data_IF_917458722156
#
_entry.id   IF_917458722156
#
_cell.length_a   1.000
_cell.length_b   1.000
_cell.length_c   1.000
_cell.angle_alpha   90.00
_cell.angle_beta   90.00
_cell.angle_gamma   90.00
#
_symmetry.space_group_name_H-M   'P 1'
#
loop_
_entity.id
_entity.type
_entity.pdbx_description
1 polymer ?
#
# COMPACT_ATOMS: atom_id res chain seq x y z
N UNK A 1 -1.75 7.94 -7.84
CA UNK A 1 -0.61 8.28 -7.52
C UNK A 1 -0.55 8.23 -5.34
N UNK A 2 -0.25 7.76 -5.02
CA UNK A 2 -0.18 8.20 -3.18
C UNK A 2 0.66 9.33 -3.09
N UNK A 3 0.08 8.98 -1.56
CA UNK A 3 0.90 10.74 -0.91
C UNK A 3 2.09 10.69 -0.98
N UNK A 4 2.72 11.81 -0.40
CA UNK A 4 4.33 11.97 -0.18
C UNK A 4 4.60 11.18 1.11
N UNK A 5 3.72 11.38 2.20
CA UNK A 5 3.96 10.69 3.68
C UNK A 5 4.21 9.23 3.92
N UNK A 6 2.85 8.89 2.98
CA UNK A 6 2.32 7.49 2.39
C UNK A 6 3.51 6.57 1.66
N UNK A 7 4.17 7.29 0.50
CA UNK A 7 5.33 7.24 0.16
C UNK A 7 6.68 6.71 0.51
N UNK A 8 6.98 7.43 1.80
CA UNK A 8 8.40 7.92 2.51
C UNK A 8 8.29 6.97 3.30
N UNK A 9 6.79 6.19 3.88
CA UNK A 9 6.02 4.93 4.80
C UNK A 9 6.94 3.67 3.68
N UNK A 10 5.88 3.37 2.63
CA UNK A 10 6.47 2.61 1.81
C UNK A 10 7.91 1.76 1.33
N UNK A 11 8.80 3.52 1.55
CA UNK A 11 10.02 3.17 1.10
C UNK A 11 10.92 2.78 2.39
N UNK A 12 10.23 2.63 3.62
CA UNK A 12 10.95 2.72 4.93
C UNK A 12 10.93 1.49 5.33
N UNK A 13 9.80 0.77 4.88
CA UNK A 13 9.19 -0.18 5.22
C UNK A 13 9.94 -1.03 3.98
N UNK A 14 9.91 -1.17 2.77
CA UNK A 14 10.97 -1.21 1.74
C UNK A 14 12.43 -1.91 2.30
N UNK A 15 12.85 -1.08 2.58
CA UNK A 15 14.42 -0.86 3.36
C UNK A 15 14.30 -2.09 4.85
N UNK A 16 13.23 -2.21 5.55
CA UNK A 16 13.30 -2.80 6.95
C UNK A 16 13.66 -1.65 8.16
N UNK A 17 13.09 -0.47 7.50
CA UNK A 17 13.97 0.39 8.51
C UNK A 17 12.51 0.61 9.95
N UNK A 18 13.06 0.86 10.83
CA UNK A 18 12.29 1.81 12.01
C UNK A 18 12.10 2.81 11.87
N UNK A 19 11.48 3.66 12.28
CA UNK A 19 10.84 4.85 12.55
C UNK A 19 12.25 5.65 13.11
N UNK A 20 12.46 5.09 14.72
CA UNK A 20 13.94 5.57 14.93
C UNK A 20 14.96 5.16 13.97
N UNK A 21 15.32 4.26 13.44
CA UNK A 21 16.36 3.91 12.18
C UNK A 21 16.09 5.07 11.35
N UNK A 22 15.54 5.52 10.64
CA UNK A 22 15.06 6.34 9.19
C UNK A 22 15.36 7.72 9.74
N UNK A 23 14.87 7.79 10.93
CA UNK A 23 15.09 9.43 12.02
C UNK A 23 16.36 9.70 12.14
N UNK A 24 17.23 9.07 12.46
CA UNK A 24 18.67 8.76 12.58
C UNK A 24 19.47 9.12 11.31
N UNK A 25 18.91 8.09 11.03
CA UNK A 25 19.59 8.27 8.97
C UNK A 25 19.72 9.53 8.81
N UNK A 26 18.42 10.06 8.56
CA UNK A 26 17.71 11.30 7.54
C UNK A 26 18.24 12.77 8.53
N UNK A 27 18.67 12.58 10.06
CA UNK A 27 18.90 13.64 10.91
C UNK A 27 17.71 14.29 11.27
N UNK A 28 16.30 13.78 11.37
CA UNK A 28 15.20 14.18 11.56
C UNK A 28 14.86 13.80 12.46
N UNK A 29 13.90 14.77 13.54
CA UNK A 29 13.79 13.72 14.86
C UNK A 29 12.48 12.86 14.49
N UNK A 30 12.15 11.90 15.66
CA UNK A 30 11.43 10.88 15.26
C UNK A 30 9.75 11.78 14.84
N UNK A 31 9.31 12.25 15.91
CA UNK A 31 8.02 12.89 16.14
C UNK A 31 7.62 13.85 14.77
N UNK A 32 9.21 14.28 13.95
CA UNK A 32 8.64 14.86 12.84
C UNK A 32 8.31 13.89 11.63
N UNK A 33 9.61 12.91 11.76
CA UNK A 33 9.54 11.57 10.82
C UNK A 33 7.47 11.01 10.53
N UNK A 34 7.52 10.78 11.93
CA UNK A 34 5.99 10.46 12.06
C UNK A 34 4.90 11.42 11.83
N UNK A 35 4.95 12.25 11.98
CA UNK A 35 4.39 13.51 11.23
C UNK A 35 4.70 13.47 9.90
N UNK A 36 5.11 13.60 9.05
CA UNK A 36 5.79 13.04 7.81
C UNK A 36 4.93 12.15 7.03
N UNK A 37 5.04 11.14 7.67
CA UNK A 37 4.47 9.75 7.20
C UNK A 37 3.04 10.01 7.32
N UNK A 38 2.66 10.46 8.13
CA UNK A 38 0.85 10.75 8.26
C UNK A 38 0.38 11.76 7.64
N UNK A 39 1.28 12.60 7.11
CA UNK A 39 1.39 13.95 5.76
C UNK A 39 0.51 15.00 7.15
N UNK A 40 0.69 15.17 7.91
CA UNK A 40 0.67 16.36 8.93
C UNK A 40 1.26 17.58 8.91
N UNK A 41 2.72 17.30 8.05
CA UNK A 41 3.68 18.21 7.95
C UNK A 41 4.08 18.57 7.00
N UNK A 42 4.20 19.62 6.02
CA UNK A 42 4.99 19.90 5.05
C UNK A 42 6.37 19.79 5.27
N UNK A 43 7.67 18.96 4.23
CA UNK A 43 8.86 19.15 4.02
C UNK A 43 9.37 20.00 3.64
N UNK A 44 10.62 20.48 3.97
CA UNK A 44 11.54 21.42 2.85
C UNK A 44 12.08 20.32 1.96
N UNK A 45 13.05 21.05 1.29
CA UNK A 45 13.94 20.96 0.24
C UNK A 45 14.49 19.97 1.13
N UNK A 46 15.48 20.26 1.65
CA UNK A 46 16.76 19.47 2.48
C UNK A 46 16.10 18.66 3.19
N UNK A 47 14.59 18.31 3.96
CA UNK A 47 14.52 16.97 4.21
C UNK A 47 13.68 16.11 3.35
N UNK A 48 13.79 16.46 2.25
CA UNK A 48 12.94 15.83 0.94
C UNK A 48 14.62 14.82 0.63
N UNK A 49 15.77 15.90 0.73
CA UNK A 49 17.03 15.22 0.15
C UNK A 49 17.60 14.02 1.28
N UNK A 50 17.57 14.45 2.31
CA UNK A 50 17.98 14.13 3.51
C UNK A 50 17.15 12.15 3.77
N UNK A 51 15.88 12.76 3.31
CA UNK A 51 14.77 11.28 3.68
C UNK A 51 15.72 10.43 2.17
N UNK A 52 15.98 11.31 1.08
CA UNK A 52 15.91 10.06 0.02
C UNK A 52 17.30 9.78 -0.27
N UNK A 53 18.39 10.28 0.50
CA UNK A 53 19.62 9.60 1.14
C UNK A 53 19.64 8.56 1.93
N UNK A 54 18.83 8.77 3.24
CA UNK A 54 18.37 7.68 4.20
C UNK A 54 18.38 6.17 3.57
N UNK A 55 17.30 6.33 2.46
CA UNK A 55 16.14 5.68 1.84
C UNK A 55 17.21 5.17 0.72
N UNK A 56 17.82 5.44 0.21
CA UNK A 56 18.41 5.21 -1.05
C UNK A 56 17.96 5.49 -1.93
N UNK A 57 17.28 6.12 -2.21
CA UNK A 57 15.92 6.65 -3.10
C UNK A 57 16.44 8.18 -4.44
N UNK A 58 15.54 8.29 -5.49
CA UNK A 58 15.70 9.52 -6.02
C UNK A 58 15.21 10.40 -5.31
N UNK A 59 14.66 12.02 -4.93
CA UNK A 59 13.75 12.87 -4.17
C UNK A 59 12.74 13.02 -5.02
N UNK A 60 12.79 13.14 -6.80
CA UNK A 60 11.72 12.90 -7.61
C UNK A 60 11.27 11.28 -7.25
N UNK A 61 11.58 10.41 -6.76
CA UNK A 61 10.88 9.10 -6.76
C UNK A 61 9.97 9.45 -5.73
N UNK A 62 10.45 9.86 -4.65
CA UNK A 62 9.37 10.41 -2.95
C UNK A 62 8.62 11.30 -3.65
N UNK A 63 8.76 12.27 -4.09
CA UNK A 63 7.67 13.69 -4.66
C UNK A 63 6.74 12.92 -4.85
N UNK A 64 6.91 12.43 -6.42
CA UNK A 64 6.31 11.75 -7.35
C UNK A 64 5.25 10.75 -6.91
N UNK A 65 5.42 10.08 -6.02
CA UNK A 65 4.18 9.10 -5.22
C UNK A 65 4.76 7.40 -5.78
N UNK A 66 6.05 7.77 -6.09
CA UNK A 66 6.54 6.67 -6.62
C UNK A 66 6.91 5.46 -6.00
N UNK A 67 6.28 4.39 -5.15
CA UNK A 67 6.50 3.54 -4.30
C UNK A 67 7.72 2.55 -5.39
N UNK A 68 8.18 1.64 -4.07
CA UNK A 68 9.47 0.71 -4.42
C UNK A 68 9.42 -0.11 -5.18
N UNK A 69 7.96 -0.62 -5.36
CA UNK A 69 7.96 -1.93 -6.06
C UNK A 69 7.08 -1.28 -7.36
N UNK A 70 7.46 -1.86 -8.86
CA UNK A 70 6.61 -1.66 -10.00
C UNK A 70 5.25 -1.66 -9.72
N UNK A 71 4.97 -0.96 -10.12
CA UNK A 71 3.12 -0.65 -10.54
C UNK A 71 2.69 -1.36 -11.50
N UNK A 72 1.93 -1.96 -11.54
CA UNK A 72 1.21 -2.88 -12.46
C UNK A 72 0.13 -2.00 -13.61
N UNK A 73 0.50 -2.33 -14.53
CA UNK A 73 -0.85 -1.55 -15.65
C UNK A 73 -1.93 -1.62 -16.15
N UNK A 74 -2.87 -1.23 -16.08
CA UNK A 74 -4.28 -1.82 -16.20
C UNK A 74 -4.32 -3.35 -17.43
N UNK A 75 -3.41 -2.94 -18.75
CA UNK A 75 -3.36 -3.83 -19.38
C UNK A 75 -2.58 -5.19 -19.40
N UNK A 76 -1.89 -5.20 -18.08
CA UNK A 76 -1.02 -6.37 -17.45
C UNK A 76 -1.90 -7.38 -16.70
N UNK A 77 -2.93 -7.29 -16.44
CA UNK A 77 -4.20 -7.98 -15.81
C UNK A 77 -5.51 -8.17 -16.41
N UNK A 78 -5.15 -9.87 -17.12
CA UNK A 78 -6.17 -10.06 -17.79
C UNK A 78 -7.38 -10.09 -16.78
N UNK A 79 -8.73 -10.89 -17.28
CA UNK A 79 -10.21 -10.86 -16.61
C UNK A 79 -9.91 -11.76 -16.14
N UNK A 80 -9.05 -13.39 -16.95
CA UNK A 80 -9.04 -14.31 -16.13
C UNK A 80 -7.94 -14.51 -15.08
N UNK A 81 -6.95 -13.51 -15.14
CA UNK A 81 -6.27 -13.44 -13.81
C UNK A 81 -7.22 -12.95 -12.35
N UNK A 82 -7.79 -11.76 -12.59
CA UNK A 82 -8.48 -11.00 -11.84
C UNK A 82 -9.69 -12.22 -11.48
N UNK A 83 -10.57 -12.90 -12.07
CA UNK A 83 -11.15 -14.03 -11.50
C UNK A 83 -10.33 -15.63 -10.56
N UNK A 84 -9.64 -15.79 -11.26
CA UNK A 84 -8.89 -17.16 -10.52
C UNK A 84 -8.53 -16.23 -8.73
N UNK A 85 -7.54 -14.66 -9.22
CA UNK A 85 -7.07 -14.27 -7.88
C UNK A 85 -8.86 -14.23 -6.57
N UNK A 86 -9.58 -13.16 -7.15
CA UNK A 86 -11.07 -13.40 -6.26
C UNK A 86 -11.52 -14.46 -5.94
N UNK A 87 -11.51 -15.98 -6.77
CA UNK A 87 -11.95 -17.12 -6.70
C UNK A 87 -11.18 -17.83 -5.53
N UNK A 88 -9.31 -17.40 -5.72
CA UNK A 88 -8.85 -17.68 -4.53
C UNK A 88 -8.92 -17.47 -3.53
N UNK A 89 -9.23 -15.77 -3.02
CA UNK A 89 -9.09 -15.02 -1.85
C UNK A 89 -10.60 -15.50 -1.57
N UNK A 90 -11.54 -15.95 -1.72
CA UNK A 90 -13.37 -16.36 -1.65
C UNK A 90 -13.10 -17.21 -1.24
N UNK A 91 -12.20 -18.27 -1.46
CA UNK A 91 -12.15 -20.04 -1.31
C UNK A 91 -11.26 -20.08 -0.40
N UNK A 92 -10.63 -18.91 0.36
CA UNK A 92 -9.47 -19.27 1.07
C UNK A 92 -7.84 -19.85 1.42
N UNK A 93 -8.23 -20.58 -0.53
CA UNK A 93 -6.78 -21.22 -0.74
C UNK A 93 -5.94 -20.72 -1.65
N UNK A 94 -4.74 -20.51 -1.23
CA UNK A 94 -3.86 -19.88 -2.37
C UNK A 94 -3.20 -20.19 -3.24
N UNK A 95 -3.05 -19.15 -4.17
CA UNK A 95 -2.74 -19.78 -5.78
C UNK A 95 -1.29 -20.15 -5.53
N UNK A 96 -0.41 -21.04 -6.92
CA UNK A 96 0.98 -21.49 -6.79
C UNK A 96 1.85 -20.57 -7.29
N UNK A 97 1.45 -20.08 -8.11
CA UNK A 97 2.24 -18.80 -8.85
C UNK A 97 2.55 -18.05 -7.47
N UNK A 98 4.18 -17.11 -7.56
CA UNK A 98 4.26 -16.63 -6.72
C UNK A 98 3.82 -14.78 -6.49
N UNK A 99 3.78 -14.49 -7.68
CA UNK A 99 3.57 -12.91 -7.68
C UNK A 99 1.96 -12.79 -7.64
N UNK A 100 0.81 -14.34 -7.91
CA UNK A 100 -0.09 -14.19 -7.78
C UNK A 100 -1.02 -14.52 -6.14
N UNK A 101 0.52 -14.96 -5.13
CA UNK A 101 0.14 -15.31 -4.00
C UNK A 101 0.87 -13.95 -3.09
N UNK A 102 1.16 -13.08 -3.61
CA UNK A 102 1.24 -11.63 -3.01
C UNK A 102 0.05 -10.85 -3.39
N UNK A 103 -0.48 -10.81 -4.72
CA UNK A 103 -1.79 -10.42 -4.37
C UNK A 103 -2.68 -10.70 -3.92
N UNK A 104 -2.67 -12.10 -3.88
CA UNK A 104 -3.80 -13.17 -3.28
C UNK A 104 -3.82 -12.72 -1.48
N UNK A 105 -2.53 -12.41 -1.27
CA UNK A 105 -2.07 -12.21 0.99
C UNK A 105 -2.56 -11.01 0.91
N UNK A 106 -2.42 -9.97 0.06
CA UNK A 106 -3.18 -8.26 0.03
C UNK A 106 -4.53 -8.58 0.34
N UNK A 107 -4.81 -8.82 -0.95
CA UNK A 107 -6.27 -8.76 -0.86
C UNK A 107 -7.27 -9.36 0.39
N UNK A 108 -6.80 -10.85 0.80
CA UNK A 108 -7.01 -11.52 1.82
C UNK A 108 -7.34 -10.70 3.06
N UNK A 109 -5.38 -9.92 3.33
CA UNK A 109 -5.56 -8.92 4.61
C UNK A 109 -6.43 -7.93 4.55
N UNK A 110 -6.80 -7.14 3.54
CA UNK A 110 -7.53 -6.14 3.24
C UNK A 110 -9.13 -6.89 3.64
N UNK A 111 -9.51 -7.86 2.64
CA UNK A 111 -11.26 -8.36 3.39
C UNK A 111 -11.18 -9.01 4.52
N UNK A 112 -10.09 -9.57 5.14
CA UNK A 112 -10.35 -9.68 6.35
C UNK A 112 -10.69 -8.49 7.58
N UNK A 113 -10.48 -7.38 7.19
CA UNK A 113 -10.45 -5.92 7.51
C UNK A 113 -11.76 -4.81 7.39
N UNK A 114 -11.88 -5.23 5.51
CA UNK A 114 -12.83 -4.05 4.60
C UNK A 114 -14.61 -4.64 5.11
N UNK A 115 -14.64 -5.95 5.43
CA UNK A 115 -15.78 -6.42 6.28
C UNK A 115 -16.38 -5.70 7.38
N UNK A 116 -15.13 -4.91 8.55
CA UNK A 116 -15.74 -4.37 9.42
C UNK A 116 -15.76 -2.83 9.24
N UNK A 117 -15.19 -2.61 8.20
CA UNK A 117 -14.85 -1.20 7.73
C UNK A 117 -16.00 -0.29 6.75
N UNK A 118 -16.17 -1.22 6.06
CA UNK A 118 -16.76 -0.94 4.49
C UNK A 118 -18.24 0.05 5.10
N UNK A 119 -18.58 0.37 6.08
CA UNK A 119 -19.56 0.69 6.46
C UNK A 119 -20.21 2.58 7.09
N UNK A 120 -18.23 3.43 6.66
CA UNK A 120 -18.22 4.85 6.99
C UNK A 120 -17.64 5.54 5.92
N UNK A 121 -18.95 6.14 4.60
CA UNK A 121 -18.63 6.56 3.25
C UNK A 121 -17.63 7.95 3.78
N UNK A 122 -17.42 8.30 4.78
CA UNK A 122 -16.78 9.90 4.86
C UNK A 122 -16.09 10.20 5.82
N UNK A 123 -14.42 10.46 6.30
CA UNK A 123 -13.63 10.73 6.71
C UNK A 123 -12.24 10.48 6.17
N UNK A 124 -11.43 11.23 6.27
CA UNK A 124 -9.97 10.79 6.25
C UNK A 124 -9.58 9.55 6.69
N UNK A 125 -9.52 8.74 6.02
CA UNK A 125 -9.40 7.35 6.72
C UNK A 125 -8.17 7.61 7.69
N UNK A 126 -8.06 7.32 8.98
CA UNK A 126 -7.07 7.21 10.17
C UNK A 126 -5.98 5.84 9.69
N UNK A 127 -4.84 6.10 9.32
CA UNK A 127 -4.01 5.46 8.82
C UNK A 127 -4.27 3.94 9.79
N UNK A 128 -4.40 2.89 8.88
CA UNK A 128 -5.45 2.05 9.39
C UNK A 128 -4.29 0.76 10.19
N UNK A 129 -4.35 1.31 11.47
CA UNK A 129 -3.37 0.64 12.67
C UNK A 129 -3.28 -1.04 12.24
N UNK A 130 -1.74 -1.19 12.22
CA UNK A 130 -1.22 -2.45 11.63
C UNK A 130 -1.48 -3.15 10.31
N UNK A 131 -1.51 -4.22 10.29
CA UNK A 131 -1.58 -5.14 8.94
C UNK A 131 -2.17 -4.89 7.68
N UNK A 132 -3.57 -4.49 8.14
CA UNK A 132 -4.32 -4.37 7.10
C UNK A 132 -4.63 -2.62 6.56
N UNK A 133 -3.72 -1.99 6.86
CA UNK A 133 -4.07 -0.54 6.44
C UNK A 133 -3.03 -0.25 5.71
N UNK A 134 -1.77 -1.19 6.03
CA UNK A 134 -0.08 -1.44 4.94
C UNK A 134 -0.44 -1.99 4.26
N UNK A 135 -1.43 -3.22 3.77
CA UNK A 135 -2.20 -3.65 2.93
C UNK A 135 -2.84 -3.03 2.05
N UNK A 136 -3.68 -2.29 2.19
CA UNK A 136 -4.68 -1.22 1.63
C UNK A 136 -3.97 -0.21 0.85
N UNK A 137 -2.92 0.22 1.56
CA UNK A 137 -1.68 1.10 1.01
C UNK A 137 -1.08 0.60 -0.25
N UNK A 138 -0.53 -0.54 0.03
CA UNK A 138 0.03 -0.99 -0.86
C UNK A 138 -0.53 -1.93 -2.29
N UNK A 139 -2.01 -2.14 -1.92
CA UNK A 139 -2.76 -2.50 -3.34
C UNK A 139 -2.72 -1.53 -4.06
N UNK A 140 -3.52 -0.21 -3.29
CA UNK A 140 -3.36 1.29 -3.72
C UNK A 140 -2.15 1.79 -4.61
N UNK A 141 -1.05 1.63 -3.75
CA UNK A 141 0.11 2.16 -4.49
C UNK A 141 0.46 1.43 -5.91
N UNK A 142 0.01 0.10 -5.66
CA UNK A 142 0.63 -1.15 -7.06
C UNK A 142 0.00 -1.46 -8.53
N UNK A 143 -1.79 -1.23 -7.62
CA UNK A 143 -2.62 -1.32 -8.76
C UNK A 143 -3.28 -0.34 -8.95
N UNK A 144 -4.31 -0.36 -10.33
CA UNK A 144 -4.89 1.26 -10.42
C UNK A 144 -6.13 0.75 -9.76
N UNK A 145 -7.13 2.21 -9.64
CA UNK A 145 -7.90 1.82 -8.55
C UNK A 145 -9.09 0.72 -9.46
N UNK A 146 -9.10 0.73 -10.50
CA UNK A 146 -10.32 0.15 -11.49
C UNK A 146 -10.43 -1.43 -11.21
N UNK A 147 -8.92 -1.80 -11.24
CA UNK A 147 -8.41 -3.07 -10.94
C UNK A 147 -8.90 -3.88 -9.59
N UNK A 148 -8.28 -2.60 -8.43
CA UNK A 148 -8.85 -3.21 -7.31
C UNK A 148 -9.82 -3.38 -6.74
N UNK A 149 -10.93 -2.41 -7.61
CA UNK A 149 -12.24 -1.69 -7.19
C UNK A 149 -13.26 -3.40 -7.67
N UNK A 150 -12.55 -3.66 -9.16
CA UNK A 150 -12.96 -4.89 -9.71
C UNK A 150 -13.09 -6.34 -8.57
N UNK A 151 -11.49 -6.29 -8.31
CA UNK A 151 -11.24 -7.83 -7.55
C UNK A 151 -12.39 -7.85 -6.30
N UNK A 152 -12.15 -6.63 -5.85
CA UNK A 152 -12.90 -6.66 -4.21
C UNK A 152 -14.48 -6.76 -4.72
N UNK A 153 -15.09 -6.73 -5.80
CA UNK A 153 -16.53 -7.09 -6.39
C UNK A 153 -16.61 -8.43 -6.63
N UNK A 154 -16.13 -8.69 -6.92
CA UNK A 154 -15.68 -10.05 -7.64
C UNK A 154 -15.65 -11.24 -6.72
N UNK A 155 -14.62 -10.59 -5.23
CA UNK A 155 -14.26 -11.56 -4.45
C UNK A 155 -15.85 -11.66 -3.18
N UNK A 156 -16.54 -10.75 -3.25
CA UNK A 156 -17.41 -10.25 -2.54
C UNK A 156 -18.54 -11.20 -2.77
N UNK A 157 -18.73 -11.25 -4.68
CA UNK A 157 -19.74 -11.92 -5.43
C UNK A 157 -19.51 -13.07 -4.88
N UNK A 158 -18.55 -13.91 -5.03
CA UNK A 158 -18.14 -15.37 -4.76
C UNK A 158 -18.12 -15.88 -3.54
N UNK A 159 -18.19 -15.02 -2.33
CA UNK A 159 -18.06 -14.95 -0.73
C UNK A 159 -19.59 -15.72 -0.94
N UNK A 160 -20.25 -14.25 -1.59
CA UNK A 160 -21.93 -14.81 -0.89
C UNK A 160 -22.54 -16.31 -1.95
N UNK A 161 -21.80 -16.65 -2.75
CA UNK A 161 -22.39 -17.81 -3.26
C UNK A 161 -21.68 -18.76 -2.58
N UNK A 162 -20.92 -19.07 -1.83
CA UNK A 162 -20.14 -20.09 -0.82
C UNK A 162 -20.88 -20.49 -0.26
#
# INVERSE_FOLDING_TARGET
MIAFGENILLWRLHRSLSQERLAALSNIPRPNLSNIEKGKRDVTLSTIRSLANALGALPGTLVNGEPPEHKKHAGDLSREFMERIAGSVARGKPPGDREEHRLYQLLREVLRCSLKCAREPRRRLPLPAGKCGLAWLRLRALYPPEIVNSLIARTRERAERI
#
